data_IF_538787661694
#
_entry.id   IF_538787661694
#
_cell.length_a   1.000
_cell.length_b   1.000
_cell.length_c   1.000
_cell.angle_alpha   90.00
_cell.angle_beta   90.00
_cell.angle_gamma   90.00
#
_symmetry.space_group_name_H-M   'P 1'
#
loop_
_entity.id
_entity.type
_entity.pdbx_description
1 polymer ?
#
# COMPACT_ATOMS: atom_id res chain seq x y z
N UNK A 1 16.70 5.64 9.74
CA UNK A 1 16.06 4.62 10.27
C UNK A 1 14.44 4.61 9.53
N UNK A 2 14.25 3.32 9.52
CA UNK A 2 13.20 3.07 8.93
C UNK A 2 11.68 3.15 9.85
N UNK A 3 10.77 3.88 9.46
CA UNK A 3 9.58 3.81 9.98
C UNK A 3 8.16 3.83 9.59
N UNK A 4 7.15 4.37 9.49
CA UNK A 4 5.67 3.84 9.40
C UNK A 4 4.82 4.95 9.75
N UNK A 5 4.17 5.56 9.50
CA UNK A 5 3.06 6.67 9.49
C UNK A 5 1.80 5.86 8.91
N UNK A 6 0.91 5.46 9.88
CA UNK A 6 -0.05 5.32 9.38
C UNK A 6 -1.21 6.11 9.93
N UNK A 7 -2.04 6.56 9.17
CA UNK A 7 -3.41 7.42 9.58
C UNK A 7 -4.65 6.93 8.28
N UNK A 8 -5.73 8.08 9.18
CA UNK A 8 -7.15 7.54 8.43
C UNK A 8 -6.63 8.81 7.30
N UNK A 9 -7.76 8.83 6.14
CA UNK A 9 -7.69 9.65 5.15
C UNK A 9 -9.51 9.75 5.05
N UNK A 10 -9.55 10.84 4.13
CA UNK A 10 -11.25 11.38 4.00
C UNK A 10 -10.89 11.52 2.80
N UNK A 11 -11.92 11.28 1.85
CA UNK A 11 -12.58 12.18 0.55
C UNK A 11 -12.74 13.30 0.83
N UNK A 12 -12.50 14.49 -0.15
CA UNK A 12 -13.21 15.57 0.36
C UNK A 12 -14.46 15.78 -0.49
N UNK A 13 -15.19 14.84 -1.24
CA UNK A 13 -16.67 15.05 -1.70
C UNK A 13 -16.71 13.63 -1.85
N UNK A 14 -18.03 13.25 -2.20
CA UNK A 14 -18.51 12.12 -2.57
C UNK A 14 -18.32 11.28 -3.62
N UNK A 15 -17.89 12.51 -4.91
CA UNK A 15 -17.50 11.82 -6.25
C UNK A 15 -15.74 11.11 -6.29
N UNK A 16 -15.07 11.85 -5.09
CA UNK A 16 -13.69 11.81 -4.50
C UNK A 16 -14.15 10.69 -3.66
N UNK A 17 -14.94 10.53 -3.16
CA UNK A 17 -15.00 8.66 -2.60
C UNK A 17 -14.80 7.68 -3.60
N UNK A 18 -15.99 7.82 -4.93
CA UNK A 18 -16.25 7.34 -5.29
C UNK A 18 -14.72 6.85 -6.43
N UNK A 19 -14.39 7.91 -6.37
CA UNK A 19 -12.93 7.39 -7.56
C UNK A 19 -11.66 7.12 -6.38
N UNK A 20 -12.01 6.65 -5.26
CA UNK A 20 -10.70 6.15 -4.36
C UNK A 20 -11.43 4.81 -4.72
N UNK A 21 -12.89 4.70 -4.54
CA UNK A 21 -12.94 3.01 -4.28
C UNK A 21 -12.88 2.51 -5.37
N UNK A 22 -13.70 2.82 -6.30
CA UNK A 22 -12.85 2.37 -7.90
C UNK A 22 -11.55 2.20 -8.08
N UNK A 23 -10.90 3.13 -7.47
CA UNK A 23 -8.86 2.99 -7.72
C UNK A 23 -8.86 1.78 -7.26
N UNK A 24 -9.46 1.82 -5.69
CA UNK A 24 -8.71 0.80 -4.86
C UNK A 24 -9.51 -1.27 -5.41
N UNK A 25 -10.29 -0.87 -6.03
CA UNK A 25 -11.13 -2.00 -6.75
C UNK A 25 -10.71 -2.70 -7.67
N UNK A 26 -9.62 -1.83 -8.67
CA UNK A 26 -9.20 -1.74 -9.84
C UNK A 26 -7.87 -2.46 -9.22
N UNK A 27 -7.14 -1.81 -8.55
CA UNK A 27 -6.24 -2.53 -7.67
C UNK A 27 -5.72 -4.05 -6.93
N UNK A 28 -7.71 -4.34 -6.31
CA UNK A 28 -7.82 -5.69 -6.04
C UNK A 28 -7.45 -6.43 -7.12
N UNK A 29 -8.47 -6.20 -8.10
CA UNK A 29 -8.98 -6.72 -9.50
C UNK A 29 -7.48 -7.31 -10.48
N UNK A 30 -6.65 -6.01 -10.49
CA UNK A 30 -5.45 -6.20 -10.87
C UNK A 30 -4.86 -7.16 -9.97
N UNK A 31 -4.50 -7.25 -8.47
CA UNK A 31 -3.82 -8.16 -8.40
C UNK A 31 -4.53 -9.55 -8.50
N UNK A 32 -5.73 -9.48 -8.23
CA UNK A 32 -6.28 -11.02 -8.08
C UNK A 32 -6.09 -12.10 -9.65
N UNK A 33 -6.10 -10.80 -10.84
CA UNK A 33 -5.74 -11.08 -12.23
C UNK A 33 -4.57 -11.96 -12.44
N UNK A 34 -3.48 -11.20 -11.90
CA UNK A 34 -1.94 -11.53 -11.88
C UNK A 34 -2.11 -12.85 -10.98
N UNK A 35 -2.62 -12.78 -9.71
CA UNK A 35 -2.16 -14.26 -8.82
C UNK A 35 -2.98 -15.10 -9.27
N UNK A 36 -4.02 -14.59 -10.32
CA UNK A 36 -4.84 -16.39 -10.71
C UNK A 36 -4.18 -16.92 -11.95
N UNK A 37 -3.13 -16.25 -12.58
CA UNK A 37 -2.37 -16.90 -13.85
C UNK A 37 -1.20 -17.57 -13.48
N UNK A 38 -0.79 -16.76 -12.13
CA UNK A 38 0.51 -17.16 -11.49
C UNK A 38 0.15 -18.51 -10.85
N UNK A 39 -1.14 -18.96 -10.04
CA UNK A 39 -1.62 -19.82 -9.26
C UNK A 39 -1.88 -20.55 -10.58
N UNK A 40 -2.63 -20.91 -11.51
CA UNK A 40 -2.94 -21.50 -12.31
C UNK A 40 -1.75 -22.16 -12.64
N UNK A 41 -0.65 -21.78 -12.86
CA UNK A 41 0.98 -22.28 -13.64
C UNK A 41 1.44 -23.01 -12.54
N UNK A 42 1.41 -22.48 -11.40
CA UNK A 42 1.88 -23.22 -9.50
C UNK A 42 1.09 -24.40 -9.77
N UNK A 43 -0.23 -24.68 -9.90
CA UNK A 43 -0.79 -25.80 -10.20
C UNK A 43 -0.91 -27.06 -11.41
N UNK A 44 0.20 -26.36 -12.75
CA UNK A 44 0.01 -26.91 -13.32
C UNK A 44 -1.11 -27.12 -14.68
N UNK A 45 -2.21 -26.08 -14.51
CA UNK A 45 -3.59 -25.97 -14.49
C UNK A 45 -3.71 -26.16 -16.44
N UNK A 46 -3.92 -26.80 -17.33
CA UNK A 46 -4.33 -26.88 -18.61
C UNK A 46 -4.81 -25.35 -19.28
N UNK A 47 -3.75 -25.25 -19.87
CA UNK A 47 -4.18 -23.97 -20.88
C UNK A 47 -2.87 -22.54 -20.38
N UNK A 48 -2.72 -23.02 -18.98
CA UNK A 48 -1.27 -22.18 -18.38
C UNK A 48 -0.17 -22.89 -18.46
N UNK A 49 0.62 -22.72 -19.42
CA UNK A 49 2.31 -22.98 -19.53
C UNK A 49 3.15 -22.55 -19.38
N UNK A 50 3.99 -22.85 -18.55
CA UNK A 50 5.41 -22.03 -18.01
C UNK A 50 5.20 -22.39 -16.64
N UNK A 51 6.41 -21.22 -15.94
CA UNK A 51 6.14 -21.36 -14.38
C UNK A 51 5.40 -19.68 -14.35
N UNK A 52 5.31 -19.18 -12.36
CA UNK A 52 4.43 -18.68 -12.65
C UNK A 52 5.43 -17.20 -12.63
N UNK A 53 6.00 -17.00 -13.37
CA UNK A 53 7.04 -15.48 -13.52
C UNK A 53 6.30 -15.19 -15.04
N UNK A 54 6.07 -16.41 -15.93
CA UNK A 54 5.60 -16.29 -17.61
C UNK A 54 4.28 -16.01 -18.07
N UNK A 55 3.43 -15.21 -16.41
CA UNK A 55 2.00 -14.76 -16.34
C UNK A 55 2.33 -13.59 -17.20
N UNK A 56 1.30 -13.15 -17.98
CA UNK A 56 1.24 -11.64 -18.94
C UNK A 56 1.01 -10.66 -18.34
N UNK A 57 1.62 -10.14 -17.20
CA UNK A 57 1.82 -9.14 -16.61
C UNK A 57 1.77 -8.02 -17.78
N UNK A 58 2.39 -8.08 -18.77
CA UNK A 58 2.40 -6.67 -19.67
C UNK A 58 0.72 -6.30 -20.39
N UNK A 59 0.35 -7.55 -20.68
CA UNK A 59 -1.25 -6.92 -20.95
C UNK A 59 -2.01 -6.72 -19.87
N UNK A 60 -1.67 -7.35 -18.97
CA UNK A 60 -2.84 -6.70 -17.49
C UNK A 60 -2.38 -5.24 -17.10
N UNK A 61 -1.09 -5.05 -17.05
CA UNK A 61 -0.35 -3.74 -17.27
C UNK A 61 -1.30 -2.44 -18.26
N UNK A 62 -1.00 -3.31 -19.31
CA UNK A 62 -1.85 -2.33 -20.47
C UNK A 62 -3.35 -2.06 -20.31
N UNK A 63 -4.11 -3.38 -19.78
CA UNK A 63 -5.37 -3.12 -19.07
C UNK A 63 -6.05 -2.12 -18.58
N UNK A 64 -5.10 -2.14 -17.19
CA UNK A 64 -5.35 -1.71 -15.94
C UNK A 64 -4.61 0.01 -15.89
N UNK A 65 -3.59 0.56 -17.10
CA UNK A 65 -2.72 1.81 -16.71
C UNK A 65 -3.59 2.69 -16.94
N UNK A 66 -5.12 2.58 -17.71
CA UNK A 66 -6.12 3.80 -18.10
C UNK A 66 -6.76 4.00 -16.13
N UNK A 67 -6.84 3.51 -15.79
CA UNK A 67 -7.64 3.54 -14.45
C UNK A 67 -6.16 3.53 -12.97
N UNK A 68 -5.68 3.08 -13.23
CA UNK A 68 -4.85 3.29 -11.94
C UNK A 68 -3.61 4.18 -12.17
N UNK A 69 -3.13 4.52 -13.78
CA UNK A 69 -1.83 4.74 -14.12
C UNK A 69 -1.15 3.72 -14.51
N UNK A 70 0.04 4.16 -15.40
CA UNK A 70 1.25 2.85 -15.31
C UNK A 70 1.86 2.86 -14.40
N UNK A 71 2.41 3.58 -13.22
CA UNK A 71 3.03 3.61 -12.22
C UNK A 71 2.45 2.57 -10.68
N UNK A 72 1.38 3.03 -10.64
CA UNK A 72 0.31 2.13 -9.70
C UNK A 72 0.17 0.88 -10.33
N UNK A 73 0.34 0.55 -11.80
CA UNK A 73 -0.23 -1.02 -12.41
C UNK A 73 1.13 -1.62 -12.09
N UNK A 74 2.24 -1.46 -12.18
CA UNK A 74 3.20 -2.30 -12.12
C UNK A 74 3.67 -1.92 -10.53
N UNK A 75 3.22 -1.21 -9.42
CA UNK A 75 3.61 -1.29 -8.41
C UNK A 75 2.39 -2.53 -8.17
N UNK A 76 1.38 -2.65 -8.42
CA UNK A 76 0.49 -3.85 -7.59
C UNK A 76 0.94 -5.01 -8.28
N UNK A 77 1.53 -5.59 -9.50
CA UNK A 77 1.86 -6.61 -10.18
C UNK A 77 3.39 -6.77 -9.24
N UNK A 78 4.44 -5.74 -9.32
CA UNK A 78 5.61 -5.99 -8.22
C UNK A 78 5.72 -6.17 -6.85
N UNK A 79 4.47 -5.94 -6.35
CA UNK A 79 4.09 -6.54 -5.18
C UNK A 79 3.32 -8.02 -5.08
N UNK A 80 2.46 -8.19 -6.27
CA UNK A 80 2.42 -9.85 -5.93
C UNK A 80 3.05 -10.50 -6.19
N UNK A 81 4.38 -10.02 -6.91
CA UNK A 81 5.41 -11.19 -7.59
C UNK A 81 6.37 -10.61 -6.15
N UNK A 82 6.60 -9.93 -5.24
CA UNK A 82 7.02 -9.84 -4.13
C UNK A 82 6.45 -11.24 -2.98
N UNK A 83 4.60 -11.53 -3.34
CA UNK A 83 4.47 -11.72 -2.38
C UNK A 83 4.89 -13.82 -2.67
N UNK A 84 4.71 -13.46 -4.12
CA UNK A 84 5.45 -14.99 -4.65
C UNK A 84 6.31 -15.47 -4.38
N UNK A 85 7.43 -15.18 -4.40
CA UNK A 85 9.03 -14.86 -3.83
C UNK A 85 8.78 -15.16 -2.41
N UNK A 86 8.25 -14.47 -1.30
CA UNK A 86 8.03 -14.59 -0.50
C UNK A 86 7.19 -16.08 0.07
N UNK A 87 6.59 -16.60 -0.37
CA UNK A 87 5.94 -17.89 -0.31
C UNK A 87 6.81 -18.71 -1.22
N UNK A 88 7.75 -18.85 -1.65
CA UNK A 88 8.71 -20.12 -2.41
C UNK A 88 10.03 -20.06 -1.35
N UNK A 89 10.23 -18.78 -0.69
CA UNK A 89 11.49 -18.86 0.51
C UNK A 89 10.34 -19.61 1.74
N UNK A 90 9.48 -19.28 1.80
CA UNK A 90 8.74 -19.56 3.10
C UNK A 90 8.74 -21.33 3.00
N UNK A 91 8.03 -21.59 1.63
CA UNK A 91 8.48 -23.25 1.02
C UNK A 91 9.84 -23.83 0.93
N UNK A 92 11.21 -23.07 0.76
CA UNK A 92 12.20 -23.71 0.73
C UNK A 92 12.60 -24.13 2.37
N UNK A 93 12.37 -22.89 2.85
CA UNK A 93 12.51 -23.06 4.38
C UNK A 93 11.70 -24.47 5.46
N UNK A 94 10.45 -24.30 4.92
CA UNK A 94 9.76 -25.74 5.11
C UNK A 94 10.09 -26.57 5.03
N UNK A 95 10.77 -26.95 3.79
CA UNK A 95 11.21 -28.56 3.49
C UNK A 95 12.90 -28.43 4.16
N UNK A 96 13.57 -27.66 4.63
CA UNK A 96 15.12 -27.38 5.25
C UNK A 96 14.82 -28.21 6.50
N UNK A 97 15.15 -29.32 6.67
CA UNK A 97 15.24 -30.28 8.14
C UNK A 97 15.91 -29.24 9.03
N UNK A 98 16.64 -28.87 8.71
CA UNK A 98 17.61 -28.06 10.22
C UNK A 98 16.85 -26.66 10.53
N UNK A 99 15.53 -26.20 9.35
CA UNK A 99 15.14 -24.66 9.92
C UNK A 99 14.03 -25.28 10.66
N UNK A 100 13.79 -25.00 12.22
CA UNK A 100 12.76 -25.00 13.17
C UNK A 100 12.28 -23.44 13.10
N UNK A 101 12.05 -22.34 12.48
CA UNK A 101 11.62 -21.51 12.35
C UNK A 101 9.81 -21.52 11.64
N UNK A 102 9.79 -21.83 10.61
CA UNK A 102 8.69 -22.44 9.89
C UNK A 102 7.97 -23.82 10.11
N UNK A 103 7.12 -23.87 10.89
CA UNK A 103 6.48 -25.18 11.41
C UNK A 103 5.09 -25.33 10.72
N UNK A 104 4.68 -25.03 9.59
CA UNK A 104 2.93 -24.64 8.84
C UNK A 104 4.04 -24.69 7.59
N UNK A 105 3.30 -25.58 6.73
CA UNK A 105 3.14 -25.75 5.42
C UNK A 105 2.64 -24.31 4.85
N UNK A 106 3.08 -23.62 3.79
CA UNK A 106 3.09 -22.18 3.51
C UNK A 106 2.31 -22.76 2.14
N UNK A 107 1.17 -21.45 2.60
CA UNK A 107 0.29 -21.18 1.46
C UNK A 107 0.70 -20.20 0.08
N UNK A 108 0.04 -20.71 -1.10
CA UNK A 108 0.40 -19.40 -2.44
C UNK A 108 -0.50 -18.05 -1.83
N UNK A 109 0.32 -17.12 -2.39
CA UNK A 109 -0.58 -15.85 -1.96
C UNK A 109 -2.38 -15.67 -2.24
N UNK A 110 -2.74 -15.52 -1.45
CA UNK A 110 -4.39 -15.39 -1.51
C UNK A 110 -4.90 -14.15 -2.67
N UNK A 111 -6.12 -13.91 -2.82
CA UNK A 111 -6.87 -13.14 -3.54
C UNK A 111 -7.51 -12.67 -2.64
N UNK A 112 -7.51 -11.18 -3.32
CA UNK A 112 -8.31 -10.02 -2.49
C UNK A 112 -10.13 -9.59 -2.63
N UNK A 113 -10.46 -10.77 -1.79
CA UNK A 113 -11.75 -11.37 -2.29
C UNK A 113 -12.67 -11.07 -3.72
N UNK A 114 -13.69 -11.07 -4.06
CA UNK A 114 -14.17 -12.15 -5.48
C UNK A 114 -15.09 -11.00 -6.00
N UNK A 115 -15.20 -10.57 -6.98
CA UNK A 115 -16.68 -9.44 -7.45
C UNK A 115 -18.38 -9.81 -6.84
N UNK A 116 -18.42 -11.02 -6.96
CA UNK A 116 -19.72 -11.20 -6.16
C UNK A 116 -19.88 -11.33 -4.55
N UNK A 117 -18.43 -11.44 -3.86
CA UNK A 117 -18.95 -11.11 -2.31
C UNK A 117 -18.38 -9.73 -1.81
N UNK A 118 -17.68 -9.07 -3.09
CA UNK A 118 -16.61 -7.77 -2.99
C UNK A 118 -15.40 -7.97 -2.92
N UNK A 119 -14.74 -7.39 -3.37
CA UNK A 119 -13.28 -6.69 -3.32
C UNK A 119 -12.62 -6.24 -2.27
N UNK A 120 -11.99 -6.51 -1.28
CA UNK A 120 -10.82 -6.00 -0.42
C UNK A 120 -10.31 -4.81 -0.92
N UNK A 121 -10.77 -3.57 -0.60
CA UNK A 121 -10.33 -2.68 -1.47
C UNK A 121 -9.04 -1.98 -0.70
N UNK A 122 -7.58 -2.42 -1.28
CA UNK A 122 -6.54 -2.40 -1.26
C UNK A 122 -5.73 -2.07 -2.13
N UNK A 123 -5.12 -0.83 -2.26
CA UNK A 123 -4.03 -0.27 -3.00
C UNK A 123 -2.39 -0.66 -2.49
N UNK A 124 -1.60 -0.21 -3.52
CA UNK A 124 -0.28 0.53 -3.32
C UNK A 124 0.70 1.26 -4.59
N UNK A 125 0.87 1.88 -3.76
CA UNK A 125 0.83 3.72 -5.01
C UNK A 125 2.32 3.45 -4.57
N UNK A 126 2.84 3.91 -5.64
CA UNK A 126 4.48 4.39 -6.24
C UNK A 126 5.00 5.50 -5.23
N UNK A 127 5.87 5.33 -4.96
CA UNK A 127 6.85 6.63 -3.98
C UNK A 127 6.69 7.93 -4.67
N UNK A 128 6.75 8.02 -6.23
CA UNK A 128 6.81 9.33 -6.97
C UNK A 128 5.06 9.71 -7.41
N UNK A 129 3.79 8.82 -7.07
CA UNK A 129 2.74 8.69 -7.82
C UNK A 129 1.80 9.25 -6.38
N UNK A 130 2.15 9.50 -5.35
CA UNK A 130 1.75 10.51 -4.19
C UNK A 130 2.69 11.63 -3.51
N UNK A 131 1.96 12.24 -3.06
CA UNK A 131 2.75 13.75 -2.07
C UNK A 131 1.45 13.08 -0.78
N UNK A 132 2.55 13.82 0.26
CA UNK A 132 1.74 13.76 2.01
C UNK A 132 2.18 15.14 2.36
N UNK A 133 1.91 15.91 2.41
CA UNK A 133 1.88 17.61 2.96
C UNK A 133 1.29 17.48 4.58
N UNK A 134 2.14 17.84 5.17
CA UNK A 134 1.59 18.07 7.01
C UNK A 134 1.53 19.54 7.68
N UNK A 135 0.65 19.96 7.97
CA UNK A 135 0.35 21.02 8.47
C UNK A 135 -1.04 21.21 9.09
N UNK A 136 -1.36 22.60 9.41
CA UNK A 136 -3.04 22.97 10.00
C UNK A 136 -4.11 21.95 9.05
N UNK A 137 -4.02 21.82 7.37
CA UNK A 137 -4.49 20.96 6.64
C UNK A 137 -3.97 19.86 6.03
N UNK A 138 -3.66 18.86 7.13
CA UNK A 138 -2.88 17.81 6.28
C UNK A 138 -3.55 16.99 5.54
N UNK A 139 -3.09 16.67 4.02
CA UNK A 139 -3.70 16.01 2.95
C UNK A 139 -2.26 15.05 2.17
N UNK A 140 -3.12 14.17 1.71
CA UNK A 140 -2.71 13.44 0.58
C UNK A 140 -3.24 13.39 -0.49
N UNK A 141 -2.71 13.19 -2.05
CA UNK A 141 -2.74 13.70 -2.66
C UNK A 141 -1.95 12.20 -3.64
N UNK A 142 -3.09 11.28 -4.48
CA UNK A 142 -2.48 10.52 -5.27
C UNK A 142 -2.72 10.61 -6.81
N UNK A 143 -1.87 10.16 -7.58
CA UNK A 143 -2.15 10.49 -9.31
C UNK A 143 -2.79 9.48 -9.28
N UNK A 144 -3.71 9.36 -10.70
CA UNK A 144 -5.13 8.89 -10.69
C UNK A 144 -5.07 8.53 -12.37
N UNK A 145 -5.28 7.45 -12.56
CA UNK A 145 -5.30 7.36 -14.28
C UNK A 145 -6.18 8.27 -15.07
N UNK A 146 -6.19 8.39 -16.71
CA UNK A 146 -6.79 9.23 -17.30
C UNK A 146 -8.49 8.61 -17.59
N UNK A 147 -7.91 7.41 -17.34
CA UNK A 147 -9.71 6.57 -17.61
C UNK A 147 -11.12 7.26 -16.58
N UNK A 148 -10.09 7.09 -15.28
CA UNK A 148 -10.83 6.94 -13.85
C UNK A 148 -11.28 8.35 -13.62
N UNK A 149 -10.21 9.39 -14.11
CA UNK A 149 -10.39 10.97 -14.38
C UNK A 149 -12.50 11.07 -14.98
N UNK A 150 -11.84 10.77 -15.86
CA UNK A 150 -12.80 10.96 -16.98
C UNK A 150 -13.94 10.23 -16.81
N UNK A 151 -14.30 9.15 -16.40
CA UNK A 151 -15.33 8.11 -15.64
C UNK A 151 -16.54 9.50 -14.98
N UNK A 152 -15.22 10.40 -13.81
CA UNK A 152 -15.49 10.94 -12.68
C UNK A 152 -15.80 12.53 -12.83
N UNK A 153 -15.44 12.73 -14.13
CA UNK A 153 -15.44 13.79 -14.30
C UNK A 153 -14.02 15.02 -13.23
N UNK A 154 -13.27 14.51 -13.22
CA UNK A 154 -12.32 14.97 -12.36
C UNK A 154 -11.75 15.92 -12.80
N UNK A 155 -11.41 17.19 -12.26
CA UNK A 155 -10.85 18.29 -12.84
C UNK A 155 -9.14 18.17 -13.12
N UNK A 156 -8.82 17.19 -12.10
CA UNK A 156 -7.18 17.29 -12.01
C UNK A 156 -6.74 15.74 -12.29
N UNK A 157 -5.17 15.63 -12.18
CA UNK A 157 -4.82 14.11 -12.19
C UNK A 157 -3.93 13.97 -11.02
N UNK A 158 -4.97 14.49 -10.06
CA UNK A 158 -4.70 14.07 -8.29
C UNK A 158 -5.88 13.47 -7.61
N UNK A 159 -5.81 12.92 -6.92
CA UNK A 159 -7.36 13.15 -5.95
C UNK A 159 -6.63 13.16 -4.50
N UNK A 160 -7.32 14.43 -4.01
CA UNK A 160 -6.74 14.65 -2.74
C UNK A 160 -7.63 14.50 -1.66
N UNK A 161 -7.00 14.16 -0.74
CA UNK A 161 -7.90 13.33 0.51
C UNK A 161 -6.74 14.10 1.63
N UNK A 162 -8.34 14.47 2.37
CA UNK A 162 -7.93 14.77 4.30
C UNK A 162 -6.95 13.90 4.45
N UNK A 163 -6.27 14.56 5.41
CA UNK A 163 -5.51 13.49 6.23
C UNK A 163 -6.03 13.94 7.85
N UNK A 164 -6.83 12.47 8.81
CA UNK A 164 -7.62 12.59 9.45
C UNK A 164 -6.28 12.36 10.68
N UNK A 165 -5.42 13.22 11.99
CA UNK A 165 -4.70 13.40 12.83
C UNK A 165 -3.25 13.30 12.64
N UNK A 166 -1.85 13.37 13.07
CA UNK A 166 -1.18 13.60 13.35
C UNK A 166 -0.16 12.65 12.93
N UNK A 167 1.41 13.30 11.92
CA UNK A 167 1.93 11.81 11.71
C UNK A 167 3.06 11.69 13.07
N UNK A 168 3.15 10.62 13.06
CA UNK A 168 4.16 10.06 14.30
C UNK A 168 5.41 10.48 14.08
N UNK A 169 5.73 10.39 12.70
CA UNK A 169 7.38 10.83 12.34
C UNK A 169 7.03 12.07 10.74
N UNK A 170 7.02 13.52 11.59
CA UNK A 170 6.82 14.49 10.45
C UNK A 170 8.31 14.90 9.45
N UNK A 171 9.31 14.62 10.19
CA UNK A 171 10.45 14.53 8.92
C UNK A 171 11.17 13.63 8.45
N UNK A 172 10.90 13.69 7.01
CA UNK A 172 10.79 12.48 5.90
C UNK A 172 12.14 13.10 5.24
N UNK A 173 13.39 11.97 5.38
CA UNK A 173 14.05 11.97 4.05
C UNK A 173 13.79 11.58 3.11
N UNK A 174 13.30 10.28 2.88
CA UNK A 174 12.82 9.62 1.91
C UNK A 174 11.31 8.84 2.47
N UNK A 175 10.42 8.97 1.37
CA UNK A 175 9.32 8.08 1.60
C UNK A 175 9.31 6.81 0.69
N UNK A 176 8.61 6.05 1.41
CA UNK A 176 8.54 4.43 0.35
C UNK A 176 7.23 3.99 -0.28
N UNK A 177 6.74 3.01 -0.63
CA UNK A 177 5.60 2.94 -1.09
C UNK A 177 4.25 3.05 0.05
N UNK A 178 2.96 3.78 -0.68
CA UNK A 178 2.05 3.95 0.39
C UNK A 178 0.98 2.53 -0.01
N UNK A 179 0.47 2.32 1.19
CA UNK A 179 -0.28 1.20 1.17
C UNK A 179 -1.85 2.07 1.43
N UNK A 180 -2.85 1.91 0.92
CA UNK A 180 -4.50 2.56 1.43
C UNK A 180 -4.98 1.07 1.15
N UNK A 181 -6.28 1.11 2.16
CA UNK A 181 -7.04 0.56 2.08
C UNK A 181 -8.59 0.74 2.63
N UNK A 182 -9.36 0.21 2.45
CA UNK A 182 -10.65 0.59 3.14
C UNK A 182 -10.59 0.05 4.48
N UNK A 183 -11.01 -0.01 6.12
CA UNK A 183 -10.97 -0.85 6.88
C UNK A 183 -12.92 -0.78 7.38
N UNK A 184 -13.33 -1.79 6.87
CA UNK A 184 -14.82 -2.34 7.15
C UNK A 184 -14.87 -2.47 8.59
N UNK A 185 -13.87 -2.23 9.44
CA UNK A 185 -14.54 -2.26 11.10
C UNK A 185 -15.02 -1.09 11.80
N UNK A 186 -13.96 -0.14 11.04
CA UNK A 186 -14.82 1.33 11.22
C UNK A 186 -15.46 2.52 10.17
N UNK A 187 -15.59 1.81 9.01
CA UNK A 187 -15.66 1.93 7.79
C UNK A 187 -14.94 3.47 7.24
N UNK A 188 -13.78 3.33 7.67
CA UNK A 188 -12.41 4.56 7.47
C UNK A 188 -11.46 4.07 6.11
N UNK A 189 -11.17 4.77 5.42
CA UNK A 189 -9.72 4.83 4.31
C UNK A 189 -8.42 4.67 5.36
N UNK A 190 -7.50 3.91 5.32
CA UNK A 190 -6.57 4.08 6.15
C UNK A 190 -5.14 4.10 5.10
N UNK A 191 -4.40 4.87 5.20
CA UNK A 191 -2.93 4.77 4.44
C UNK A 191 -1.91 4.39 5.40
N UNK A 192 -0.82 3.44 4.99
CA UNK A 192 0.27 3.55 5.64
C UNK A 192 1.63 3.88 5.19
N UNK A 193 2.57 4.80 5.12
CA UNK A 193 3.08 5.47 4.92
C UNK A 193 4.78 5.27 5.26
N UNK A 194 5.89 3.89 4.62
CA UNK A 194 7.10 4.14 5.11
C UNK A 194 7.52 5.34 4.50
N UNK A 195 8.62 5.26 5.94
CA UNK A 195 9.61 6.95 5.63
C UNK A 195 10.65 6.16 6.26
N UNK A 196 11.93 7.22 5.66
CA UNK A 196 13.62 6.96 6.24
C UNK A 196 13.15 8.25 7.62
N UNK A 197 13.96 8.59 8.43
CA UNK A 197 13.84 9.05 9.54
C UNK A 197 16.17 9.47 9.63
N UNK A 198 15.66 10.47 10.36
CA UNK A 198 17.37 10.86 10.40
C UNK A 198 17.42 10.04 11.99
N UNK A 199 18.72 9.67 12.39
CA UNK A 199 18.86 9.17 13.65
C UNK A 199 18.85 10.32 14.92
N UNK A 200 19.03 11.46 14.33
CA UNK A 200 18.63 12.37 15.06
C UNK A 200 17.22 12.68 16.11
N UNK A 201 16.33 12.27 15.27
CA UNK A 201 15.28 11.95 16.05
C UNK A 201 14.77 10.91 16.95
N UNK A 202 16.33 10.16 17.87
CA UNK A 202 15.98 9.72 18.76
C UNK A 202 15.47 10.48 19.91
N UNK A 203 14.65 10.48 20.71
CA UNK A 203 14.17 10.97 21.83
C UNK A 203 14.62 9.68 22.59
N UNK A 204 15.93 10.01 23.53
CA UNK A 204 16.68 9.21 24.91
C UNK A 204 15.69 10.05 26.10
N UNK A 205 14.90 9.30 26.70
CA UNK A 205 14.51 10.06 27.85
C UNK A 205 15.86 10.10 28.94
N UNK A 206 15.89 11.28 29.38
CA UNK A 206 16.60 11.83 30.57
C UNK A 206 15.53 10.77 31.76
N UNK A 207 16.80 10.57 32.33
CA UNK A 207 16.75 9.85 34.05
C UNK A 207 15.56 10.22 34.77
N UNK A 208 15.39 11.45 34.98
CA UNK A 208 14.56 12.41 35.50
C UNK A 208 13.37 13.47 34.90
N UNK A 209 13.47 13.22 33.34
CA UNK A 209 13.07 14.26 32.83
C UNK A 209 11.43 13.68 31.56
N UNK A 210 10.57 14.10 31.65
CA UNK A 210 9.40 13.51 31.33
C UNK A 210 9.64 14.72 29.70
N UNK A 211 10.55 13.77 28.49
CA UNK A 211 10.05 14.04 27.64
C UNK A 211 8.99 14.01 25.99
N UNK A 212 7.93 15.18 26.36
CA UNK A 212 6.99 14.75 25.53
C UNK A 212 7.19 14.86 23.85
N UNK A 213 6.96 14.60 23.20
CA UNK A 213 6.58 14.67 21.60
C UNK A 213 5.79 15.14 21.26
N UNK A 214 5.48 16.16 20.46
CA UNK A 214 4.36 16.36 20.62
C UNK A 214 4.80 17.23 18.74
N UNK A 215 4.21 16.78 18.04
CA UNK A 215 4.19 17.00 16.80
C UNK A 215 5.34 18.07 16.12
N UNK A 216 6.33 17.32 15.17
CA UNK A 216 7.31 18.12 15.21
C UNK A 216 8.36 19.31 16.27
N UNK A 217 8.19 19.16 16.84
CA UNK A 217 9.01 19.92 18.43
C UNK A 217 9.21 18.45 19.46
N UNK A 218 10.55 18.80 20.27
CA UNK A 218 11.09 18.11 21.39
C UNK A 218 10.49 19.08 22.31
N UNK A 219 10.12 19.00 23.40
CA UNK A 219 9.94 19.96 24.36
C UNK A 219 10.37 19.05 25.51
N UNK A 220 11.67 19.63 25.60
CA UNK A 220 12.92 19.77 27.39
C UNK A 220 12.06 20.53 28.36
N UNK A 221 11.19 19.89 29.21
CA UNK A 221 11.16 20.51 30.32
C UNK A 221 12.02 20.64 31.76
N UNK A 222 12.53 21.54 31.81
CA UNK A 222 13.85 22.23 32.76
C UNK A 222 12.81 22.34 33.71
N UNK A 223 13.67 21.54 34.64
CA UNK A 223 12.52 21.80 36.32
C UNK A 223 13.82 22.99 36.48
N UNK A 224 13.26 24.52 36.86
CA UNK A 224 13.78 25.02 37.64
C UNK A 224 13.44 25.30 39.24
#
# INVERSE_FOLDING_TARGET
MKRTNTFAVRPLSEDGEQVLRDLLDASAALWNEVNFQRLMRYNDEDGFEGDVWDADTGALEGKYKGVLGASTAQQVIGKNSEAWRGFFRLKDQYHDESNTSVTEHPDPPGFRGNEDDGRQLKGVIRKDAYTVEWGDRSRLEIVVGETLRDKHNSPGSRLRLEIVGDPNWPGTEDQGRLELWYDETDSTFRASQPVTVSNETRVTPLADETAVIRNRRFLIAHQT
#
